data_IF_047073846659
#
_entry.id   IF_047073846659
#
_cell.length_a   1.000
_cell.length_b   1.000
_cell.length_c   1.000
_cell.angle_alpha   90.00
_cell.angle_beta   90.00
_cell.angle_gamma   90.00
#
_symmetry.space_group_name_H-M   'P 1'
#
loop_
_entity.id
_entity.type
_entity.pdbx_description
1 polymer ?
#
# COMPACT_ATOMS: atom_id res chain seq x y z
N UNK A 1 2.42 -5.68 -13.08
CA UNK A 1 3.20 -5.71 -11.97
C UNK A 1 3.66 -3.93 -11.49
N UNK A 2 4.36 -3.24 -12.17
CA UNK A 2 4.36 -1.71 -11.89
C UNK A 2 3.18 -0.93 -11.87
N UNK A 3 2.07 -1.11 -12.42
CA UNK A 3 0.96 -0.36 -12.06
C UNK A 3 0.33 -0.36 -10.90
N UNK A 4 0.00 -1.82 -10.04
CA UNK A 4 -0.20 -1.93 -8.82
C UNK A 4 0.87 -1.17 -7.56
N UNK A 5 2.07 -1.74 -7.90
CA UNK A 5 3.11 -0.97 -7.26
C UNK A 5 2.92 0.67 -6.87
N UNK A 6 3.00 1.15 -8.06
CA UNK A 6 2.88 2.67 -8.56
C UNK A 6 1.42 2.80 -7.70
N UNK A 7 0.43 2.52 -7.36
CA UNK A 7 -0.90 2.41 -7.10
C UNK A 7 -1.24 2.67 -5.41
N UNK A 8 -0.30 1.36 -4.82
CA UNK A 8 -0.27 1.62 -3.33
C UNK A 8 0.69 2.48 -3.19
N UNK A 9 2.01 3.14 -3.92
CA UNK A 9 2.69 4.12 -3.52
C UNK A 9 2.17 5.68 -3.57
N UNK A 10 0.99 5.53 -4.11
CA UNK A 10 0.49 7.12 -4.63
C UNK A 10 -0.47 7.01 -3.31
N UNK A 11 -1.29 5.87 -3.18
CA UNK A 11 -2.27 5.39 -2.13
C UNK A 11 -1.76 5.87 -0.70
N UNK A 12 -0.11 5.27 -0.37
CA UNK A 12 -0.04 5.73 0.73
C UNK A 12 0.53 7.73 1.22
N UNK A 13 0.82 7.77 0.07
CA UNK A 13 1.35 9.54 -0.62
C UNK A 13 0.07 10.53 -0.22
N UNK A 14 -1.39 9.67 -0.21
CA UNK A 14 -2.06 10.34 -0.53
C UNK A 14 -2.95 10.12 0.81
N UNK A 15 -2.50 9.18 1.58
CA UNK A 15 -3.04 8.93 3.11
C UNK A 15 -1.42 9.81 4.19
N UNK A 16 -0.37 9.86 4.02
CA UNK A 16 0.40 10.23 5.01
C UNK A 16 0.77 11.73 4.46
N UNK A 17 0.84 12.44 3.32
CA UNK A 17 0.94 13.09 2.71
C UNK A 17 -0.03 14.85 3.65
N UNK A 18 -1.23 14.44 3.24
CA UNK A 18 -2.41 15.12 4.05
C UNK A 18 -2.34 15.26 5.68
N UNK A 19 -2.01 14.29 5.93
CA UNK A 19 -1.93 14.16 7.93
C UNK A 19 -0.43 14.60 7.96
N UNK A 20 0.96 14.60 7.25
CA UNK A 20 1.68 14.94 8.12
C UNK A 20 2.16 16.86 7.60
N UNK A 21 1.06 17.23 7.13
CA UNK A 21 0.63 18.61 6.45
C UNK A 21 -0.10 19.76 7.71
N UNK A 22 -1.20 18.39 8.33
CA UNK A 22 -1.84 18.72 9.58
C UNK A 22 -1.45 18.38 10.81
N UNK A 23 -0.28 17.71 10.78
CA UNK A 23 -0.19 17.23 12.20
C UNK A 23 0.13 17.76 12.83
N UNK A 24 -0.40 17.43 14.74
CA UNK A 24 0.47 18.27 15.80
C UNK A 24 2.12 18.67 15.53
N UNK A 25 2.20 20.36 15.81
CA UNK A 25 3.65 20.50 16.00
C UNK A 25 5.08 19.57 16.69
N UNK A 26 4.53 19.07 17.33
CA UNK A 26 5.17 17.69 18.19
C UNK A 26 5.95 16.96 17.08
N UNK A 27 5.27 16.65 15.75
CA UNK A 27 5.59 16.05 14.73
C UNK A 27 6.79 16.57 13.07
N UNK A 28 6.01 17.63 13.23
CA UNK A 28 6.50 18.39 12.40
C UNK A 28 7.58 19.38 12.86
N UNK A 29 8.02 19.53 13.56
CA UNK A 29 9.31 20.35 14.64
C UNK A 29 9.98 19.54 14.87
N UNK A 30 9.86 18.19 15.15
CA UNK A 30 10.72 17.50 15.14
C UNK A 30 11.32 16.91 13.39
N UNK A 31 10.54 16.70 12.56
CA UNK A 31 11.00 16.74 11.81
C UNK A 31 12.10 17.49 11.13
N UNK A 32 11.72 18.82 11.32
CA UNK A 32 12.41 20.29 10.94
C UNK A 32 14.11 19.76 11.42
N UNK A 33 14.00 19.66 12.86
CA UNK A 33 15.14 19.48 13.47
C UNK A 33 15.79 18.53 13.01
N UNK A 34 15.19 17.77 12.53
CA UNK A 34 16.11 16.55 11.55
C UNK A 34 16.46 16.79 10.18
N UNK A 35 16.58 18.02 9.67
CA UNK A 35 16.83 17.85 8.35
C UNK A 35 15.85 17.47 7.26
N UNK A 36 14.14 17.06 7.90
CA UNK A 36 13.62 16.18 7.38
C UNK A 36 12.35 17.02 6.31
N UNK A 37 12.36 17.59 5.05
CA UNK A 37 10.92 17.94 4.74
C UNK A 37 9.81 16.87 4.55
N UNK A 38 8.66 17.17 5.11
CA UNK A 38 7.31 16.72 5.78
C UNK A 38 6.85 16.03 4.49
N UNK A 39 6.80 16.99 3.36
CA UNK A 39 6.55 16.05 1.97
C UNK A 39 7.43 14.99 1.51
N UNK A 40 9.24 14.92 1.64
CA UNK A 40 9.89 14.29 1.12
C UNK A 40 9.31 12.68 2.38
N UNK A 41 9.10 13.44 3.61
CA UNK A 41 9.06 11.95 4.65
C UNK A 41 7.63 11.08 4.43
N UNK A 42 7.02 11.69 3.56
CA UNK A 42 5.22 10.87 3.48
C UNK A 42 5.73 10.57 1.86
N UNK A 43 6.52 10.61 0.99
CA UNK A 43 7.09 10.15 -0.12
C UNK A 43 7.51 9.09 0.06
N UNK A 44 8.52 8.87 0.65
CA UNK A 44 9.61 7.72 1.69
C UNK A 44 9.09 7.10 2.22
N UNK A 45 8.67 7.47 2.99
CA UNK A 45 7.98 6.52 4.01
C UNK A 45 6.99 5.83 3.12
N UNK A 46 5.89 6.12 2.19
CA UNK A 46 5.40 5.32 1.10
C UNK A 46 6.04 4.18 0.59
N UNK A 47 7.08 4.77 0.41
CA UNK A 47 7.84 3.66 -0.34
C UNK A 47 8.62 2.70 0.13
N UNK A 48 8.82 2.81 1.68
CA UNK A 48 9.88 1.92 2.47
C UNK A 48 8.90 0.96 2.94
N UNK A 49 7.92 1.31 3.37
CA UNK A 49 6.75 0.16 3.33
C UNK A 49 6.35 -0.43 2.16
N UNK A 50 5.91 -0.01 1.26
CA UNK A 50 5.43 -0.92 0.34
C UNK A 50 6.48 -1.72 -0.09
N UNK A 51 7.80 -1.39 -0.24
CA UNK A 51 8.90 -2.71 -0.67
C UNK A 51 9.17 -3.32 0.27
N UNK A 52 8.93 -3.15 1.96
CA UNK A 52 9.09 -3.22 3.11
C UNK A 52 10.47 -3.49 3.48
N UNK A 53 11.53 -2.28 3.10
CA UNK A 53 12.33 -2.09 3.60
C UNK A 53 13.29 -2.15 4.56
N UNK A 54 12.38 -1.71 5.80
CA UNK A 54 12.72 -1.36 7.02
C UNK A 54 13.11 0.08 7.05
N UNK A 55 13.75 0.32 6.01
CA UNK A 55 14.45 1.75 6.40
C UNK A 55 13.87 2.95 6.66
N UNK A 56 14.02 3.56 7.46
CA UNK A 56 13.49 5.54 7.88
C UNK A 56 13.65 6.17 8.01
N UNK A 57 13.56 7.53 7.76
CA UNK A 57 13.95 8.58 7.24
C UNK A 57 14.67 9.22 8.78
N UNK A 58 13.42 9.02 9.54
CA UNK A 58 13.27 9.28 11.15
C UNK A 58 14.84 8.51 11.65
N UNK A 59 15.27 9.10 12.22
CA UNK A 59 16.77 8.47 12.77
C UNK A 59 16.72 7.93 14.00
N UNK A 60 14.82 8.03 14.95
CA UNK A 60 14.53 7.14 15.72
C UNK A 60 13.39 5.80 15.56
N UNK A 61 13.72 5.43 14.09
CA UNK A 61 13.07 4.14 13.39
C UNK A 61 11.43 4.55 13.70
N UNK A 62 11.30 5.54 13.52
CA UNK A 62 9.66 6.17 14.00
C UNK A 62 8.84 5.78 15.00
N UNK A 63 9.72 5.73 16.69
CA UNK A 63 9.78 6.11 17.96
C UNK A 63 8.76 7.38 18.31
N UNK A 64 9.02 8.06 17.45
CA UNK A 64 8.24 9.44 17.95
C UNK A 64 6.88 9.13 17.16
N UNK A 65 6.64 8.40 16.20
CA UNK A 65 5.97 8.61 15.73
C UNK A 65 4.73 7.54 15.93
N UNK A 66 5.18 6.80 16.72
CA UNK A 66 4.48 5.29 17.74
C UNK A 66 3.24 6.08 18.13
N UNK A 67 3.10 6.76 18.55
CA UNK A 67 1.78 7.66 19.51
C UNK A 67 0.38 7.53 18.32
N UNK A 68 1.30 8.21 16.75
CA UNK A 68 0.33 8.64 15.52
C UNK A 68 -0.21 7.01 14.98
N UNK A 69 -1.46 7.31 15.53
CA UNK A 69 -2.67 5.78 15.48
C UNK A 69 -2.92 5.82 13.65
N UNK A 70 -3.14 7.29 12.92
CA UNK A 70 -3.39 6.97 11.72
C UNK A 70 -2.10 6.18 10.44
N UNK A 71 -0.97 6.99 10.69
CA UNK A 71 0.06 6.62 10.03
C UNK A 71 0.59 5.41 10.16
N UNK A 72 0.51 4.82 11.70
CA UNK A 72 0.89 3.78 12.12
C UNK A 72 -0.35 2.79 11.01
N UNK A 73 -1.32 2.48 11.49
CA UNK A 73 -2.22 1.98 10.74
C UNK A 73 -2.19 1.93 9.17
N UNK A 74 -1.59 3.56 8.30
CA UNK A 74 -1.66 3.01 7.17
C UNK A 74 -0.41 2.51 6.77
N UNK A 75 1.15 2.57 7.46
CA UNK A 75 1.93 2.07 7.06
C UNK A 75 1.78 0.14 7.16
N UNK A 76 1.32 0.32 8.27
CA UNK A 76 0.95 -1.79 8.27
C UNK A 76 0.35 -1.81 7.39
N UNK A 77 -1.01 -1.35 6.47
CA UNK A 77 -1.43 -1.81 5.78
C UNK A 77 -0.53 -1.87 4.47
N UNK A 78 0.22 -0.77 4.33
CA UNK A 78 1.23 -0.54 3.17
C UNK A 78 2.48 -1.74 3.27
N UNK A 79 2.79 -1.95 4.43
CA UNK A 79 3.73 -3.13 4.50
C UNK A 79 2.68 -4.64 4.46
N UNK A 80 1.83 -4.65 4.47
CA UNK A 80 1.21 -5.77 4.16
C UNK A 80 0.77 -6.07 2.84
N UNK A 81 0.72 -5.07 2.07
CA UNK A 81 -0.42 -4.91 0.96
C UNK A 81 0.94 -5.26 -0.16
N UNK A 82 2.48 -4.72 0.22
CA UNK A 82 3.62 -4.66 -0.89
C UNK A 82 3.92 -5.93 -0.98
N UNK A 83 4.44 -6.29 -0.36
CA UNK A 83 5.55 -7.81 -0.33
C UNK A 83 4.35 -9.32 0.30
N UNK A 84 4.22 -9.24 1.29
CA UNK A 84 3.64 -9.67 2.48
C UNK A 84 2.42 -10.86 1.80
N UNK A 85 1.44 -9.71 1.34
CA UNK A 85 0.32 -10.50 0.89
C UNK A 85 -0.13 -9.62 -0.30
N UNK A 86 1.10 -9.76 -1.22
CA UNK A 86 0.61 -9.03 -2.97
C UNK A 86 -0.56 -10.17 -3.66
N UNK A 87 -0.19 -11.50 -3.52
CA UNK A 87 -1.32 -12.15 -4.35
C UNK A 87 -2.80 -11.85 -3.52
N UNK A 88 -2.91 -11.70 -2.70
CA UNK A 88 -4.11 -11.65 -1.65
C UNK A 88 -4.70 -10.15 -1.98
N UNK A 89 -3.81 -8.86 -1.99
CA UNK A 89 -4.33 -7.63 -2.22
C UNK A 89 -4.63 -7.35 -4.21
N UNK A 90 -3.45 -7.99 -4.33
CA UNK A 90 -3.87 -7.96 -5.85
C UNK A 90 -5.35 -8.43 -6.68
N UNK A 91 -5.64 -9.80 -5.61
CA UNK A 91 -6.85 -10.33 -6.23
C UNK A 91 -8.03 -9.57 -5.93
N UNK A 92 -7.98 -8.37 -4.34
CA UNK A 92 -9.04 -7.64 -4.12
C UNK A 92 -9.21 -7.20 -4.92
N UNK A 93 -7.98 -6.00 -5.33
CA UNK A 93 -8.00 -4.98 -6.23
C UNK A 93 -8.57 -5.49 -7.86
N UNK A 94 -8.69 -6.72 -8.31
CA UNK A 94 -8.99 -7.07 -9.36
C UNK A 94 -10.62 -7.44 -9.13
N UNK A 95 -10.87 -7.50 -8.02
CA UNK A 95 -12.15 -7.91 -7.78
C UNK A 95 -13.04 -6.57 -7.39
N UNK A 96 -12.43 -5.68 -6.90
CA UNK A 96 -13.04 -4.29 -6.75
C UNK A 96 -13.26 -3.53 -8.06
N UNK A 97 -12.00 -3.76 -9.08
CA UNK A 97 -12.06 -2.94 -10.71
C UNK A 97 -13.39 -3.61 -11.35
N UNK A 98 -13.57 -4.88 -11.12
CA UNK A 98 -14.46 -5.86 -11.65
C UNK A 98 -15.87 -5.52 -11.61
N UNK A 99 -15.79 -5.15 -9.74
CA UNK A 99 -17.47 -4.47 -9.46
C UNK A 99 -17.64 -3.18 -9.72
N UNK A 100 -16.35 -2.56 -9.93
CA UNK A 100 -16.28 -1.11 -10.46
C UNK A 100 -16.85 -1.13 -12.14
N UNK A 101 -16.30 -1.83 -12.57
CA UNK A 101 -16.51 -1.84 -14.37
C UNK A 101 -18.08 -1.61 -14.62
N UNK A 102 -18.39 -0.58 -15.33
CA UNK A 102 -19.37 -1.05 -15.92
C UNK A 102 -19.50 -2.18 -16.94
N UNK A 103 -20.36 -2.47 -16.91
CA UNK A 103 -21.46 -3.75 -17.81
C UNK A 103 -20.80 -3.83 -19.11
N UNK A 104 -20.81 -2.77 -19.65
CA UNK A 104 -20.39 -2.45 -21.54
C UNK A 104 -19.01 -2.16 -21.61
N UNK A 105 -17.93 -2.58 -20.88
CA UNK A 105 -16.60 -1.96 -21.17
C UNK A 105 -15.88 -3.12 -21.51
N UNK A 106 -14.91 -3.13 -22.23
CA UNK A 106 -14.12 -4.48 -22.79
C UNK A 106 -13.13 -4.19 -21.93
N UNK A 107 -12.96 -3.82 -20.57
CA UNK A 107 -11.87 -3.40 -19.51
C UNK A 107 -12.75 -4.59 -18.54
N UNK A 108 -13.72 -4.63 -18.47
CA UNK A 108 -14.59 -5.60 -17.37
C UNK A 108 -14.26 -7.48 -18.35
N UNK A 109 -14.90 -7.25 -19.57
CA UNK A 109 -14.30 -8.68 -20.57
C UNK A 109 -12.82 -9.27 -19.83
N UNK A 110 -11.55 -8.18 -20.20
CA UNK A 110 -10.14 -8.55 -20.08
C UNK A 110 -10.34 -8.87 -18.55
N UNK A 111 -11.04 -8.28 -17.57
CA UNK A 111 -10.68 -8.31 -16.35
C UNK A 111 -11.22 -9.42 -15.81
N UNK A 112 -12.30 -10.36 -16.50
CA UNK A 112 -12.90 -11.44 -16.62
C UNK A 112 -12.25 -12.99 -16.63
N UNK A 113 -11.38 -12.49 -17.74
CA UNK A 113 -10.66 -13.25 -18.70
C UNK A 113 -9.59 -13.59 -17.74
N UNK A 114 -9.06 -12.90 -17.33
CA UNK A 114 -7.77 -12.85 -16.61
C UNK A 114 -8.12 -13.38 -15.02
N UNK A 115 -9.88 -13.29 -14.99
CA UNK A 115 -9.59 -14.09 -13.35
C UNK A 115 -10.16 -15.78 -13.69
N UNK A 116 -10.47 -16.04 -14.74
CA UNK A 116 -11.26 -17.10 -15.26
C UNK A 116 -9.62 -17.63 -15.58
N UNK A 117 -8.53 -17.81 -16.20
CA UNK A 117 -7.60 -18.17 -16.65
C UNK A 117 -6.58 -16.93 -15.71
N UNK A 118 -6.47 -17.78 -14.65
CA UNK A 118 -5.08 -16.78 -13.46
C UNK A 118 -3.73 -17.66 -14.02
N UNK A 119 -4.05 -18.91 -14.08
CA UNK A 119 -2.35 -20.08 -14.43
C UNK A 119 -1.65 -19.31 -15.81
N UNK A 120 -2.66 -19.12 -16.78
CA UNK A 120 -2.01 -18.73 -17.82
C UNK A 120 -0.98 -17.39 -18.24
N UNK A 121 -1.62 -16.05 -17.68
CA UNK A 121 -0.92 -15.07 -17.89
C UNK A 121 -0.59 -14.23 -16.17
N UNK A 122 -0.54 -15.00 -15.00
CA UNK A 122 -0.20 -14.60 -13.98
C UNK A 122 0.25 -15.65 -13.15
N UNK A 123 2.09 -16.37 -13.29
CA UNK A 123 2.38 -17.08 -12.14
C UNK A 123 2.17 -17.18 -10.53
N UNK A 124 2.16 -15.48 -10.47
CA UNK A 124 1.89 -15.14 -9.17
C UNK A 124 0.49 -14.87 -8.51
N UNK A 125 -0.73 -15.25 -9.49
CA UNK A 125 -1.99 -15.52 -9.13
C UNK A 125 -2.52 -16.65 -8.39
N UNK A 126 -2.11 -16.50 -7.24
CA UNK A 126 -2.84 -18.45 -6.39
C UNK A 126 -3.88 -18.49 -6.71
N UNK A 127 -4.22 -20.06 -6.28
CA UNK A 127 -5.70 -19.71 -6.40
C UNK A 127 -6.56 -19.82 -5.32
N UNK A 128 -7.75 -19.72 -4.69
CA UNK A 128 -8.31 -19.11 -3.75
C UNK A 128 -8.50 -19.39 -2.36
N UNK A 129 -7.33 -21.08 -2.73
CA UNK A 129 -7.69 -21.64 -1.15
C UNK A 129 -6.27 -20.84 -0.37
N UNK A 130 -4.95 -21.08 -1.01
CA UNK A 130 -4.25 -20.01 0.39
C UNK A 130 -4.60 -18.60 0.47
N UNK A 131 -5.44 -17.81 0.02
CA UNK A 131 -5.77 -16.70 -0.13
C UNK A 131 -6.44 -16.49 1.65
N UNK A 132 -7.14 -17.87 1.96
CA UNK A 132 -8.16 -18.21 2.73
C UNK A 132 -7.27 -18.69 4.45
N UNK A 133 -5.83 -19.53 4.08
CA UNK A 133 -5.20 -20.16 5.04
C UNK A 133 -4.45 -18.57 5.60
N UNK A 134 -3.96 -18.13 4.51
CA UNK A 134 -2.97 -16.85 5.24
C UNK A 134 -4.14 -15.69 6.01
N UNK A 135 -5.46 -16.11 6.15
CA UNK A 135 -6.48 -14.99 6.82
C UNK A 135 -6.56 -15.46 7.85
N UNK A 136 -6.40 -16.81 8.13
CA UNK A 136 -6.76 -17.32 9.26
C UNK A 136 -5.52 -18.14 10.57
N UNK A 137 -4.08 -17.83 9.72
CA UNK A 137 -3.54 -18.07 11.06
C UNK A 137 -3.20 -16.70 11.77
#
# INVERSE_FOLDING_TARGET
MSGYLIALHLIGVLCLLPWILQAPSKYTDWLEESGIGKTWWAFYSAQTMVNNLGFTLTPDSMATFRDATWPMLVMTFLAFAGNTCYPVFLRLVIWIAYRLASETSQAKEALRYLLEHPRRCYTLLFPSRPTWILFGI
#
